data_IF_446206281664
#
_entry.id   IF_446206281664
#
_cell.length_a   1.000
_cell.length_b   1.000
_cell.length_c   1.000
_cell.angle_alpha   90.00
_cell.angle_beta   90.00
_cell.angle_gamma   90.00
#
_symmetry.space_group_name_H-M   'P 1'
#
loop_
_entity.id
_entity.type
_entity.pdbx_description
1 polymer ?
#
# COMPACT_ATOMS: atom_id res chain seq x y z
N UNK A 1 -22.67 -5.54 -1.98
CA UNK A 1 -24.07 -4.61 -2.18
C UNK A 1 -24.64 -4.84 -2.97
N UNK A 2 -26.38 -5.18 -2.49
CA UNK A 2 -27.60 -5.32 -3.60
C UNK A 2 -27.26 -4.19 -4.15
N UNK A 3 -27.98 -4.50 -5.44
CA UNK A 3 -28.92 -3.52 -6.86
C UNK A 3 -29.89 -2.54 -5.94
N UNK A 4 -30.01 -1.24 -5.83
CA UNK A 4 -30.40 -0.13 -5.71
C UNK A 4 -31.23 0.30 -6.27
N UNK A 5 -32.82 0.91 -6.16
CA UNK A 5 -33.30 1.65 -7.10
C UNK A 5 -34.14 2.96 -6.91
N UNK A 6 -34.03 3.97 -7.20
CA UNK A 6 -34.85 4.97 -6.54
C UNK A 6 -33.81 5.72 -5.93
N UNK A 7 -32.81 6.27 -6.07
CA UNK A 7 -31.40 6.83 -6.09
C UNK A 7 -31.00 8.15 -6.41
N UNK A 8 -30.72 9.03 -5.52
CA UNK A 8 -30.03 10.47 -6.88
C UNK A 8 -28.66 10.49 -6.58
N UNK A 9 -28.17 10.91 -7.35
CA UNK A 9 -26.51 11.10 -7.41
C UNK A 9 -26.58 12.60 -7.81
N UNK A 10 -25.09 12.75 -7.43
CA UNK A 10 -24.85 14.44 -7.55
C UNK A 10 -23.00 14.20 -7.72
N UNK A 11 -22.63 15.08 -8.58
CA UNK A 11 -21.36 15.22 -8.47
C UNK A 11 -20.74 16.64 -7.69
N UNK A 12 -20.43 15.87 -6.76
CA UNK A 12 -18.88 16.51 -6.11
C UNK A 12 -17.67 16.97 -7.08
N UNK A 13 -18.11 18.15 -7.57
CA UNK A 13 -16.84 19.04 -8.31
C UNK A 13 -15.81 19.29 -7.10
N UNK A 14 -16.07 19.57 -6.31
CA UNK A 14 -14.76 20.20 -5.04
C UNK A 14 -13.85 18.68 -4.86
N UNK A 15 -14.64 17.45 -4.96
CA UNK A 15 -13.72 16.44 -4.47
C UNK A 15 -13.75 15.62 -6.10
N UNK A 16 -14.47 16.06 -6.48
CA UNK A 16 -14.01 14.95 -7.95
C UNK A 16 -14.71 13.88 -8.25
N UNK A 17 -16.13 13.59 -7.30
CA UNK A 17 -16.35 12.28 -7.06
C UNK A 17 -18.13 12.43 -7.25
N UNK A 18 -18.82 10.81 -7.54
CA UNK A 18 -20.53 11.10 -7.09
C UNK A 18 -20.79 11.11 -6.50
N UNK A 19 -21.73 11.33 -5.33
CA UNK A 19 -22.28 10.88 -4.55
C UNK A 19 -23.90 10.69 -4.41
N UNK A 20 -24.29 9.41 -3.78
CA UNK A 20 -24.99 8.78 -4.20
C UNK A 20 -26.17 9.00 -3.10
N UNK A 21 -27.49 9.17 -2.99
CA UNK A 21 -27.67 9.07 -1.61
C UNK A 21 -29.17 8.46 -1.61
N UNK A 22 -29.92 7.59 -0.48
CA UNK A 22 -31.55 6.96 -0.53
C UNK A 22 -31.10 5.70 -1.75
N UNK A 23 -32.51 5.52 -1.99
CA UNK A 23 -32.45 4.49 -2.55
C UNK A 23 -33.50 3.12 -1.81
N UNK A 24 -33.86 2.13 -2.43
CA UNK A 24 -34.79 0.92 -2.29
C UNK A 24 -34.07 -0.17 -2.36
N UNK A 25 -34.05 -1.26 -1.35
CA UNK A 25 -33.47 -2.48 -1.53
C UNK A 25 -35.04 -3.10 -1.83
N UNK A 26 -34.70 -4.10 -2.75
CA UNK A 26 -36.20 -4.91 -2.89
C UNK A 26 -36.92 -5.36 -1.89
N UNK A 27 -36.35 -5.57 -0.56
CA UNK A 27 -36.93 -6.60 0.00
C UNK A 27 -37.85 -6.05 1.45
N UNK A 28 -37.60 -4.86 1.87
CA UNK A 28 -38.63 -4.69 2.77
C UNK A 28 -39.61 -2.71 2.92
N UNK A 29 -39.00 -2.26 1.57
CA UNK A 29 -39.50 -0.78 1.87
C UNK A 29 -39.61 0.56 2.85
N UNK A 30 -38.60 0.26 3.80
CA UNK A 30 -37.97 1.32 4.40
C UNK A 30 -36.64 1.98 3.66
N UNK A 31 -37.25 3.53 3.29
CA UNK A 31 -35.79 4.33 2.87
C UNK A 31 -35.00 4.33 4.28
N UNK A 32 -33.45 3.53 4.09
CA UNK A 32 -32.47 3.70 5.31
C UNK A 32 -31.82 5.23 4.39
N UNK A 33 -31.81 6.15 5.53
CA UNK A 33 -30.87 7.62 4.79
C UNK A 33 -29.33 6.68 4.65
N UNK A 34 -28.80 6.79 3.40
CA UNK A 34 -27.27 6.06 3.28
C UNK A 34 -26.99 6.73 2.67
N UNK A 35 -25.63 7.09 2.45
CA UNK A 35 -24.70 8.16 1.25
C UNK A 35 -23.96 6.74 1.09
N UNK A 36 -23.61 7.05 -0.45
CA UNK A 36 -22.42 6.05 -1.14
C UNK A 36 -21.57 6.72 -1.84
N UNK A 37 -20.29 7.23 -1.41
CA UNK A 37 -19.55 7.95 -2.12
C UNK A 37 -18.80 7.00 -3.32
N UNK A 38 -18.75 7.24 -4.81
CA UNK A 38 -18.61 6.45 -5.88
C UNK A 38 -17.57 7.35 -6.49
N UNK A 39 -16.54 7.06 -6.14
CA UNK A 39 -15.52 7.45 -7.62
C UNK A 39 -14.07 6.87 -7.43
N UNK A 40 -13.59 7.18 -8.77
CA UNK A 40 -12.43 6.85 -9.39
C UNK A 40 -10.93 6.67 -8.21
N UNK A 41 -11.55 7.90 -7.14
CA UNK A 41 -10.02 8.13 -6.74
C UNK A 41 -10.31 8.21 -5.06
N UNK A 42 -10.92 7.35 -4.67
CA UNK A 42 -11.89 7.44 -3.11
C UNK A 42 -10.92 7.12 -1.95
N UNK A 43 -10.11 5.74 -2.92
CA UNK A 43 -9.22 4.97 -1.52
C UNK A 43 -8.05 4.59 -2.84
N UNK A 44 -6.88 5.11 -1.67
CA UNK A 44 -5.51 5.16 -2.17
C UNK A 44 -5.31 3.21 -2.51
N UNK A 45 -4.67 3.18 -3.30
CA UNK A 45 -4.39 1.67 -3.57
C UNK A 45 -2.83 0.79 -3.37
N UNK A 46 -2.69 0.32 -2.56
CA UNK A 46 -1.15 -0.63 -2.61
C UNK A 46 -1.41 -1.99 -3.71
N UNK A 47 -0.33 -2.12 -4.22
CA UNK A 47 -0.20 -2.83 -5.67
C UNK A 47 1.10 -3.49 -5.63
N UNK A 48 1.74 -4.96 -5.50
CA UNK A 48 2.64 -5.50 -5.71
C UNK A 48 3.37 -5.18 -7.27
N UNK A 49 4.38 -5.09 -7.33
CA UNK A 49 5.57 -5.13 -8.88
C UNK A 49 6.61 -6.28 -8.87
N UNK A 50 6.30 -6.88 -10.00
CA UNK A 50 7.58 -7.40 -9.81
C UNK A 50 7.35 -8.81 -8.86
N UNK A 51 8.24 -10.00 -8.73
CA UNK A 51 9.01 -10.78 -7.71
C UNK A 51 9.88 -10.76 -6.78
N UNK A 52 9.67 -11.54 -5.81
CA UNK A 52 10.28 -11.29 -4.51
C UNK A 52 11.86 -11.97 -4.99
N UNK A 53 13.32 -11.67 -4.38
CA UNK A 53 14.22 -12.77 -4.38
C UNK A 53 15.22 -13.07 -3.17
N UNK A 54 15.21 -14.40 -2.97
CA UNK A 54 15.79 -15.27 -1.62
C UNK A 54 15.05 -16.40 -1.26
N UNK A 55 15.90 -17.13 -0.11
CA UNK A 55 15.33 -18.03 -0.19
C UNK A 55 13.99 -18.40 0.60
N UNK A 56 13.55 -17.46 1.07
CA UNK A 56 12.09 -17.59 1.66
C UNK A 56 10.64 -17.00 0.70
N UNK A 57 11.11 -16.46 -0.26
CA UNK A 57 10.22 -16.02 -1.09
C UNK A 57 9.05 -14.59 -0.25
N UNK A 58 10.12 -13.92 0.33
CA UNK A 58 9.35 -12.53 1.44
C UNK A 58 8.64 -12.03 0.75
N UNK A 59 7.21 -11.20 1.32
CA UNK A 59 6.11 -10.38 0.89
C UNK A 59 6.14 -9.28 2.06
N UNK A 60 5.98 -8.19 0.69
CA UNK A 60 5.87 -6.68 1.84
C UNK A 60 4.18 -6.52 1.05
N UNK A 61 3.70 -6.39 2.18
CA UNK A 61 1.87 -5.28 1.88
C UNK A 61 1.71 -4.23 2.61
N UNK A 62 0.54 -3.81 2.51
CA UNK A 62 0.24 -2.90 3.06
C UNK A 62 -1.01 -3.18 4.38
N UNK A 63 -0.62 -2.58 5.12
CA UNK A 63 -1.68 -2.92 6.40
C UNK A 63 -2.50 -1.22 6.14
N UNK A 64 -4.14 -1.55 5.92
CA UNK A 64 -4.89 -0.28 5.61
C UNK A 64 -4.32 0.17 4.18
N UNK A 65 -5.37 1.24 3.71
CA UNK A 65 -5.80 1.82 2.95
C UNK A 65 -4.94 3.03 2.91
N UNK A 66 -3.80 3.52 1.85
CA UNK A 66 -2.53 4.80 1.93
C UNK A 66 -3.82 5.96 1.19
N UNK A 67 -4.63 6.77 2.55
CA UNK A 67 -4.99 7.31 2.32
C UNK A 67 -5.01 8.93 3.37
N UNK A 68 -4.78 10.13 2.89
CA UNK A 68 -4.85 11.19 3.69
C UNK A 68 -5.38 10.80 5.17
N UNK A 69 -4.44 11.58 6.26
CA UNK A 69 -5.01 11.27 7.38
C UNK A 69 -4.76 9.64 8.16
N UNK A 70 -4.62 8.93 7.23
CA UNK A 70 -3.88 7.62 7.47
C UNK A 70 -3.47 7.75 8.95
N UNK A 71 -3.39 7.62 9.62
CA UNK A 71 -2.19 7.70 11.34
C UNK A 71 -2.12 6.36 11.64
N UNK A 72 -2.77 5.24 11.13
CA UNK A 72 -2.65 3.85 11.55
C UNK A 72 -1.96 2.85 10.12
N UNK A 73 -1.87 3.40 9.06
CA UNK A 73 -1.31 3.05 8.04
C UNK A 73 0.19 2.36 8.27
N UNK A 74 0.84 1.56 7.73
CA UNK A 74 1.39 0.83 7.83
C UNK A 74 2.25 -0.47 6.62
N UNK A 75 3.69 -0.72 7.05
CA UNK A 75 4.44 -1.57 5.43
C UNK A 75 4.33 -3.01 6.89
N UNK A 76 3.79 -4.30 6.23
CA UNK A 76 4.25 -5.56 6.49
C UNK A 76 5.06 -6.27 5.75
N UNK A 77 6.29 -6.43 6.30
CA UNK A 77 6.54 -7.57 5.56
C UNK A 77 6.68 -9.04 5.96
N UNK A 78 6.72 -10.20 5.74
CA UNK A 78 6.22 -11.53 5.83
C UNK A 78 7.30 -12.69 5.58
N UNK A 79 7.54 -13.76 5.73
CA UNK A 79 8.47 -14.91 5.14
C UNK A 79 9.76 -14.45 5.29
N UNK A 80 10.05 -13.17 6.28
CA UNK A 80 11.28 -13.41 6.56
C UNK A 80 12.51 -14.28 7.34
N UNK A 81 13.86 -14.12 7.47
CA UNK A 81 14.25 -15.01 8.48
C UNK A 81 14.41 -14.82 9.68
N UNK A 82 14.15 -15.87 11.00
CA UNK A 82 13.74 -15.08 12.15
C UNK A 82 14.88 -14.22 12.53
N UNK A 83 14.76 -13.07 13.12
CA UNK A 83 15.68 -12.42 13.45
C UNK A 83 16.61 -11.42 12.44
N UNK A 84 16.09 -11.59 11.43
CA UNK A 84 17.11 -10.98 10.00
C UNK A 84 17.11 -9.43 10.56
N UNK A 85 18.33 -9.08 10.13
CA UNK A 85 18.30 -7.82 9.96
C UNK A 85 17.56 -7.18 8.67
N UNK A 86 16.90 -6.02 8.81
CA UNK A 86 15.94 -5.65 7.23
C UNK A 86 15.83 -3.94 7.59
N UNK A 87 15.76 -4.04 6.53
CA UNK A 87 15.42 -2.34 5.76
C UNK A 87 14.25 -2.45 4.87
N UNK A 88 13.45 -1.11 5.63
CA UNK A 88 12.39 -0.99 4.59
C UNK A 88 12.70 0.48 3.99
N UNK A 89 12.74 0.50 2.62
CA UNK A 89 12.91 1.32 1.98
C UNK A 89 11.91 2.01 0.89
N UNK A 90 11.55 3.43 0.87
CA UNK A 90 10.20 4.16 0.42
C UNK A 90 10.80 5.33 -0.27
N UNK A 91 10.27 5.22 -1.22
CA UNK A 91 11.48 5.93 -2.38
C UNK A 91 9.87 6.95 -3.21
N UNK A 92 10.15 8.25 -3.50
CA UNK A 92 9.57 8.53 -4.35
C UNK A 92 9.41 8.38 -5.87
N UNK A 93 10.56 7.27 -6.67
CA UNK A 93 10.49 7.02 -7.97
C UNK A 93 10.57 5.49 -7.65
N UNK A 94 10.11 4.95 -8.65
CA UNK A 94 10.94 3.46 -8.90
C UNK A 94 12.11 3.38 -10.02
N UNK A 95 12.31 2.02 -9.42
CA UNK A 95 13.24 1.97 -10.05
C UNK A 95 13.54 0.32 -10.89
N UNK A 96 13.95 -0.20 -11.78
CA UNK A 96 14.48 -1.58 -12.03
C UNK A 96 15.93 -2.02 -12.39
N UNK A 97 16.38 -1.66 -11.26
CA UNK A 97 18.14 -1.92 -11.07
C UNK A 97 18.18 -3.62 -11.17
N UNK A 98 18.88 -4.24 -12.13
CA UNK A 98 19.16 -5.87 -11.86
C UNK A 98 20.31 -5.93 -11.23
N UNK A 99 20.36 -6.76 -9.55
CA UNK A 99 21.33 -6.45 -8.73
C UNK A 99 21.83 -7.86 -8.98
N UNK A 100 23.19 -8.28 -8.79
CA UNK A 100 23.68 -9.63 -8.73
C UNK A 100 22.67 -10.96 -8.28
N UNK A 101 22.57 -11.98 -8.97
CA UNK A 101 21.69 -13.04 -8.80
C UNK A 101 20.39 -12.60 -9.23
N UNK A 102 19.15 -12.95 -8.73
CA UNK A 102 17.80 -13.05 -9.05
C UNK A 102 17.05 -12.19 -8.46
N UNK A 103 17.78 -11.05 -8.27
CA UNK A 103 16.85 -9.86 -7.26
C UNK A 103 17.26 -8.62 -8.09
N UNK A 104 15.83 -8.21 -8.01
CA UNK A 104 15.83 -6.82 -8.85
C UNK A 104 14.98 -5.17 -7.65
N UNK A 105 16.17 -4.33 -7.98
CA UNK A 105 15.53 -3.26 -6.69
C UNK A 105 14.59 -2.41 -7.88
N UNK A 106 13.78 -2.38 -6.69
CA UNK A 106 12.46 -2.06 -7.65
C UNK A 106 12.06 -0.29 -7.14
N UNK A 107 13.23 0.31 -6.19
CA UNK A 107 12.62 1.67 -5.67
C UNK A 107 14.44 1.89 -6.17
N UNK A 108 13.88 3.39 -6.29
CA UNK A 108 15.55 4.45 -6.66
C UNK A 108 16.17 5.26 -5.33
N UNK A 109 17.30 4.48 -4.75
CA UNK A 109 17.41 4.84 -3.81
C UNK A 109 17.99 6.30 -3.29
N UNK A 110 18.39 7.00 -4.80
CA UNK A 110 18.91 8.35 -4.62
C UNK A 110 17.63 9.16 -4.06
N UNK A 111 16.46 8.59 -4.16
CA UNK A 111 15.26 9.04 -3.80
C UNK A 111 14.41 8.82 -2.67
N UNK A 112 14.79 8.27 -1.67
CA UNK A 112 14.61 7.31 -0.56
C UNK A 112 14.68 7.43 0.53
N UNK A 113 13.87 7.39 1.39
CA UNK A 113 14.01 6.82 2.99
C UNK A 113 14.33 5.19 3.50
N UNK A 114 14.94 5.20 4.09
CA UNK A 114 15.32 4.18 4.70
C UNK A 114 15.42 3.92 6.34
N UNK A 115 14.74 2.62 6.95
CA UNK A 115 14.12 2.26 7.90
C UNK A 115 14.86 0.99 8.26
N UNK A 116 15.52 1.27 8.87
CA UNK A 116 16.20 -0.06 9.59
C UNK A 116 15.29 -0.90 10.32
N UNK A 117 15.08 -2.59 10.32
CA UNK A 117 14.06 -3.11 11.63
C UNK A 117 14.62 -4.52 11.58
N UNK A 118 14.35 -5.30 12.44
CA UNK A 118 14.64 -6.48 12.70
C UNK A 118 13.30 -7.61 12.48
N UNK A 119 13.49 -8.61 11.77
CA UNK A 119 11.98 -9.40 11.64
C UNK A 119 12.00 -10.43 12.84
N UNK A 120 11.08 -10.56 13.66
CA UNK A 120 10.57 -11.08 14.34
C UNK A 120 11.06 -12.68 14.68
N UNK A 121 10.64 -13.40 15.85
CA UNK A 121 10.69 -14.59 15.51
C UNK A 121 10.20 -15.46 14.95
N UNK A 122 8.83 -14.88 13.93
CA UNK A 122 8.25 -15.35 13.00
C UNK A 122 8.39 -15.29 11.83
N UNK A 123 9.59 -14.16 11.94
CA UNK A 123 9.82 -13.70 10.55
C UNK A 123 9.08 -12.54 9.91
N UNK A 124 8.19 -11.79 10.38
CA UNK A 124 7.43 -10.74 10.30
C UNK A 124 8.15 -9.43 10.99
N UNK A 125 8.07 -8.41 10.18
CA UNK A 125 8.63 -7.18 10.76
C UNK A 125 7.54 -6.42 9.89
N UNK A 126 7.05 -4.98 10.80
CA UNK A 126 6.37 -3.90 10.65
C UNK A 126 6.69 -2.52 10.78
N UNK A 127 6.25 -1.60 9.62
CA UNK A 127 6.74 0.10 9.65
C UNK A 127 5.64 0.64 9.48
N UNK A 128 5.42 1.56 10.55
CA UNK A 128 4.63 2.81 10.07
C UNK A 128 4.75 3.73 9.84
N UNK A 129 4.17 4.05 8.94
CA UNK A 129 3.97 5.22 8.07
C UNK A 129 3.00 6.26 8.24
N UNK A 130 2.47 6.68 8.74
CA UNK A 130 1.81 7.49 8.86
C UNK A 130 1.38 8.54 7.97
N UNK A 131 0.30 8.93 7.19
CA UNK A 131 0.26 9.78 6.31
C UNK A 131 -0.55 11.20 6.94
N UNK A 132 0.32 12.14 6.88
CA UNK A 132 -0.78 13.50 7.21
C UNK A 132 -1.71 13.95 6.20
N UNK A 133 -2.93 14.81 6.95
CA UNK A 133 -3.49 15.32 6.35
C UNK A 133 -3.03 16.79 5.41
N UNK A 134 -2.72 16.24 4.33
CA UNK A 134 -1.72 17.27 3.90
C UNK A 134 -2.28 17.00 2.06
N UNK A 135 -3.08 17.92 0.95
CA UNK A 135 -3.38 17.76 -0.01
C UNK A 135 -2.81 18.03 -0.94
N UNK A 136 -1.45 18.24 -0.46
CA UNK A 136 -0.26 17.92 -1.59
C UNK A 136 0.34 16.40 -1.81
N UNK A 137 -0.50 15.73 -0.81
CA UNK A 137 0.08 14.01 -0.86
C UNK A 137 -1.02 13.54 -2.02
N UNK A 138 -2.33 14.08 -2.38
CA UNK A 138 -3.14 13.51 -2.86
C UNK A 138 -2.75 12.91 -4.23
N UNK A 139 -2.93 11.82 -4.49
CA UNK A 139 -2.80 10.93 -5.95
C UNK A 139 -0.84 10.96 -6.21
N UNK A 140 0.29 11.47 -4.90
CA UNK A 140 1.36 10.74 -4.77
C UNK A 140 1.70 9.75 -4.62
N UNK A 141 2.24 8.75 -5.79
CA UNK A 141 2.96 7.71 -5.57
C UNK A 141 3.92 7.29 -4.72
N UNK A 142 4.00 6.47 -4.04
CA UNK A 142 5.54 5.83 -3.68
C UNK A 142 5.82 4.94 -3.66
N UNK A 143 6.47 4.32 -3.40
CA UNK A 143 7.23 3.06 -3.85
C UNK A 143 8.00 2.39 -2.80
N UNK A 144 7.71 0.88 -2.58
CA UNK A 144 8.90 0.12 -1.47
C UNK A 144 8.81 -0.85 -1.72
N UNK A 145 9.86 -0.83 -0.69
CA UNK A 145 10.74 -2.73 -0.95
C UNK A 145 11.21 -2.92 0.19
N UNK A 146 11.44 -4.16 0.72
CA UNK A 146 12.11 -4.25 1.75
C UNK A 146 13.11 -5.59 1.29
N UNK A 147 14.45 -5.14 1.71
CA UNK A 147 15.72 -5.58 2.19
C UNK A 147 16.38 -6.49 3.30
N UNK A 148 16.45 -7.61 3.33
CA UNK A 148 16.75 -8.39 4.70
C UNK A 148 17.67 -9.47 4.34
N UNK A 149 19.00 -9.63 5.31
CA UNK A 149 19.34 -10.34 5.61
C UNK A 149 19.50 -11.62 5.36
N UNK A 150 19.92 -12.34 4.01
CA UNK A 150 19.94 -13.78 3.74
C UNK A 150 21.30 -14.34 2.86
N UNK A 151 22.22 -15.06 3.98
CA UNK A 151 23.47 -15.55 3.73
C UNK A 151 23.38 -16.77 2.35
N UNK A 152 22.16 -17.32 1.78
CA UNK A 152 22.09 -17.91 0.92
C UNK A 152 22.37 -17.00 -0.78
N UNK A 153 21.87 -15.86 -0.67
CA UNK A 153 22.21 -14.72 -1.76
C UNK A 153 23.61 -14.26 -1.91
N UNK A 154 23.66 -14.15 -3.17
CA UNK A 154 25.29 -13.58 -3.29
C UNK A 154 25.89 -12.72 -3.43
N UNK A 155 24.61 -11.12 -2.74
CA UNK A 155 24.73 -10.40 -2.11
C UNK A 155 24.37 -10.11 -0.42
N UNK A 156 24.38 -11.36 0.09
CA UNK A 156 24.02 -11.54 1.49
C UNK A 156 22.64 -10.87 1.67
N UNK A 157 21.58 -10.60 0.87
CA UNK A 157 21.15 -9.87 0.63
C UNK A 157 19.39 -10.50 -0.19
N UNK A 158 18.18 -10.88 0.31
CA UNK A 158 16.72 -11.16 -0.05
C UNK A 158 15.94 -9.76 -0.37
N UNK A 159 15.40 -9.62 -1.13
CA UNK A 159 14.02 -8.46 -1.71
C UNK A 159 12.87 -8.72 -1.68
N UNK A 160 11.70 -8.53 -1.37
CA UNK A 160 11.09 -8.45 -1.51
C UNK A 160 10.42 -8.03 -2.72
N UNK A 161 9.32 -8.36 -3.30
CA UNK A 161 8.87 -7.90 -4.28
C UNK A 161 8.68 -6.04 -4.14
N UNK A 162 8.77 -5.00 -5.57
CA UNK A 162 8.17 -3.52 -5.06
C UNK A 162 6.63 -3.68 -4.41
N UNK A 163 6.56 -2.83 -4.03
CA UNK A 163 4.82 -2.24 -3.94
C UNK A 163 4.71 -0.93 -4.00
N UNK A 164 3.66 -0.57 -4.77
CA UNK A 164 3.47 1.08 -5.60
C UNK A 164 2.21 1.17 -4.48
N UNK A 165 2.16 2.35 -4.17
CA UNK A 165 1.08 3.09 -3.09
C UNK A 165 0.80 4.39 -3.92
N UNK A 166 -0.39 4.42 -3.46
CA UNK A 166 -0.82 6.27 -4.25
C UNK A 166 -1.92 6.48 -3.58
N UNK A 167 -1.52 7.60 -2.82
CA UNK A 167 -2.14 7.99 -1.78
C UNK A 167 -3.75 8.32 -1.90
N UNK A 168 -4.47 8.14 -1.40
CA UNK A 168 -5.95 8.29 -2.26
C UNK A 168 -6.62 9.39 -1.19
N UNK A 169 -8.05 9.84 -1.29
CA UNK A 169 -9.13 11.01 -0.30
C UNK A 169 -8.72 10.45 0.74
N UNK A 170 -9.41 11.16 1.96
CA UNK A 170 -9.09 10.67 3.70
C UNK A 170 -10.60 9.33 3.87
#
# INVERSE_FOLDING_TARGET
MGPRYEHSLVWDAARQRVIGFGGRIRSNGWPLPWQWEGGALADGTARTVGSACGSGSSLITAYGAPRLGASAFALDAMRLRSFAPSVFVLAARASSSVLPGPCTLRVDVSASVSFPTIANGFGFATMGVPIPMDPALLNATLYAQLASADSAMPLGLAFTAGLVLVIGEP
#
